data_IF_364308186785
#
_entry.id   IF_364308186785
#
_cell.length_a   1.000
_cell.length_b   1.000
_cell.length_c   1.000
_cell.angle_alpha   90.00
_cell.angle_beta   90.00
_cell.angle_gamma   90.00
#
_symmetry.space_group_name_H-M   'P 1'
#
loop_
_entity.id
_entity.type
_entity.pdbx_description
1 polymer ?
#
# COMPACT_ATOMS: atom_id res chain seq x y z
N UNK A 1 -26.51 -31.58 -9.34
CA UNK A 1 -26.98 -32.48 -8.69
C UNK A 1 -28.01 -30.86 -7.71
N UNK A 2 -29.17 -30.81 -7.23
CA UNK A 2 -29.89 -29.80 -7.08
C UNK A 2 -29.74 -29.09 -6.09
N UNK A 3 -29.61 -27.75 -5.96
CA UNK A 3 -28.95 -27.39 -4.93
C UNK A 3 -30.07 -27.20 -3.45
N UNK A 4 -31.22 -27.30 -3.82
CA UNK A 4 -31.90 -27.91 -2.72
C UNK A 4 -31.66 -29.11 -1.33
N UNK A 5 -31.32 -29.86 -1.93
CA UNK A 5 -30.29 -30.88 -0.92
C UNK A 5 -29.55 -30.53 -0.05
N UNK A 6 -28.49 -30.14 -0.54
CA UNK A 6 -27.27 -29.19 0.51
C UNK A 6 -28.27 -28.19 1.29
N UNK A 7 -29.16 -27.23 1.05
CA UNK A 7 -29.73 -26.38 2.20
C UNK A 7 -30.44 -27.33 3.16
N UNK A 8 -31.11 -28.92 2.37
CA UNK A 8 -31.97 -29.07 3.74
C UNK A 8 -30.83 -30.14 4.55
N UNK A 9 -29.77 -30.57 4.56
CA UNK A 9 -28.55 -30.99 4.94
C UNK A 9 -28.22 -30.07 5.90
N UNK A 10 -27.94 -28.79 5.77
CA UNK A 10 -27.61 -27.45 6.50
C UNK A 10 -28.17 -26.84 7.26
N UNK A 11 -29.62 -27.07 7.39
CA UNK A 11 -30.68 -27.14 7.82
C UNK A 11 -30.91 -28.23 9.24
N UNK A 12 -30.84 -29.37 8.84
CA UNK A 12 -30.70 -30.38 9.99
C UNK A 12 -29.55 -30.95 10.49
N UNK A 13 -28.14 -30.17 10.17
CA UNK A 13 -27.09 -29.70 10.58
C UNK A 13 -27.41 -28.88 11.86
N UNK A 14 -27.92 -27.95 11.76
CA UNK A 14 -28.17 -26.39 12.15
C UNK A 14 -29.38 -27.07 13.25
N UNK A 15 -29.94 -28.12 13.30
CA UNK A 15 -31.39 -28.19 14.11
C UNK A 15 -30.59 -29.27 15.08
N UNK A 16 -28.92 -29.65 14.60
CA UNK A 16 -28.63 -31.17 15.93
C UNK A 16 -27.78 -30.22 16.57
N UNK A 17 -27.07 -29.26 16.92
CA UNK A 17 -26.69 -28.30 17.32
C UNK A 17 -27.42 -27.41 18.63
N UNK A 18 -27.59 -28.70 19.33
CA UNK A 18 -28.16 -28.02 20.80
C UNK A 18 -27.93 -27.12 21.34
N UNK A 19 -28.38 -25.80 21.85
CA UNK A 19 -27.57 -24.55 22.60
C UNK A 19 -27.39 -24.92 24.14
N UNK A 20 -26.10 -25.64 23.89
CA UNK A 20 -25.74 -25.88 25.72
C UNK A 20 -24.79 -24.96 25.20
N UNK A 21 -24.20 -23.84 25.89
CA UNK A 21 -23.34 -22.67 26.20
C UNK A 21 -22.22 -22.51 24.99
N UNK A 22 -22.60 -22.30 23.95
CA UNK A 22 -22.00 -21.68 22.86
C UNK A 22 -22.03 -20.27 23.32
N UNK A 23 -20.81 -19.57 23.79
CA UNK A 23 -20.95 -17.75 23.65
C UNK A 23 -21.31 -17.25 22.43
N UNK A 24 -21.96 -16.45 22.20
CA UNK A 24 -22.10 -15.44 21.57
C UNK A 24 -20.97 -15.24 20.54
N UNK A 25 -20.04 -15.02 21.18
CA UNK A 25 -18.68 -14.66 20.40
C UNK A 25 -17.72 -16.20 19.67
N UNK A 26 -18.43 -17.07 19.66
CA UNK A 26 -17.88 -18.50 19.32
C UNK A 26 -18.98 -18.91 18.15
N UNK A 27 -20.64 -18.15 17.92
CA UNK A 27 -21.14 -18.25 17.06
C UNK A 27 -20.82 -17.25 15.92
N UNK A 28 -20.48 -15.69 16.54
CA UNK A 28 -20.66 -15.12 15.21
C UNK A 28 -18.93 -15.50 14.77
N UNK A 29 -17.75 -16.28 15.24
CA UNK A 29 -16.93 -16.69 14.68
C UNK A 29 -17.16 -17.59 13.35
N UNK A 30 -18.13 -18.48 14.06
CA UNK A 30 -18.30 -19.34 13.15
C UNK A 30 -19.19 -19.15 11.99
N UNK A 31 -20.19 -17.97 12.09
CA UNK A 31 -20.50 -17.24 11.05
C UNK A 31 -19.23 -16.44 10.28
N UNK A 32 -18.98 -15.44 10.61
CA UNK A 32 -17.82 -15.10 9.75
C UNK A 32 -16.79 -15.96 9.37
N UNK A 33 -16.53 -17.54 9.49
CA UNK A 33 -16.02 -18.01 8.97
C UNK A 33 -16.66 -18.99 7.99
N UNK A 34 -17.99 -19.34 8.25
CA UNK A 34 -18.72 -19.61 7.04
C UNK A 34 -19.17 -18.48 5.59
N UNK A 35 -18.86 -17.41 6.32
CA UNK A 35 -19.13 -16.31 5.54
C UNK A 35 -18.07 -16.12 4.54
N UNK A 36 -16.69 -16.03 4.98
CA UNK A 36 -15.48 -16.15 4.04
C UNK A 36 -15.02 -17.23 3.49
N UNK A 37 -15.47 -18.66 3.80
CA UNK A 37 -15.79 -19.94 2.86
C UNK A 37 -16.18 -19.76 1.65
N UNK A 38 -17.69 -19.00 2.05
CA UNK A 38 -18.48 -18.73 0.98
C UNK A 38 -17.98 -17.65 0.05
N UNK A 39 -17.25 -17.24 0.06
CA UNK A 39 -17.10 -15.37 -0.36
C UNK A 39 -15.57 -16.25 -1.16
N UNK A 40 -14.59 -17.48 -0.56
CA UNK A 40 -13.75 -17.97 -1.26
C UNK A 40 -14.57 -18.65 -2.26
N UNK A 41 -15.14 -19.18 -2.14
CA UNK A 41 -16.14 -20.25 -3.22
C UNK A 41 -16.87 -19.27 -4.18
N UNK A 42 -17.37 -18.31 -4.03
CA UNK A 42 -17.71 -17.44 -4.65
C UNK A 42 -17.07 -16.79 -5.60
N UNK A 43 -15.52 -16.86 -5.40
CA UNK A 43 -14.39 -16.08 -5.75
C UNK A 43 -13.78 -17.33 -7.07
N UNK A 44 -14.04 -18.28 -6.23
CA UNK A 44 -13.17 -19.56 -7.16
C UNK A 44 -14.34 -20.25 -8.79
N UNK A 45 -16.07 -19.54 -8.09
CA UNK A 45 -16.73 -19.71 -8.92
C UNK A 45 -16.93 -18.82 -10.62
N UNK A 46 -16.15 -17.50 -10.29
CA UNK A 46 -15.94 -16.88 -10.70
C UNK A 46 -14.91 -16.30 -11.87
N UNK A 47 -14.14 -17.44 -11.27
CA UNK A 47 -12.40 -17.83 -12.20
C UNK A 47 -12.35 -18.46 -13.10
N UNK A 48 -13.94 -19.44 -13.45
CA UNK A 48 -13.56 -20.40 -14.69
C UNK A 48 -12.35 -20.86 -14.90
N UNK A 49 -12.05 -21.88 -14.02
CA UNK A 49 -10.97 -22.71 -13.73
C UNK A 49 -11.40 -24.48 -14.39
N UNK A 50 -10.39 -24.50 -15.30
CA UNK A 50 -10.93 -25.74 -15.66
C UNK A 50 -10.58 -27.03 -14.52
N UNK A 51 -11.81 -27.94 -14.20
CA UNK A 51 -11.55 -28.59 -13.34
C UNK A 51 -10.54 -29.55 -13.08
N UNK A 52 -9.90 -29.73 -14.29
CA UNK A 52 -8.71 -30.52 -14.00
C UNK A 52 -6.95 -30.29 -13.26
N UNK A 53 -7.14 -28.72 -13.53
CA UNK A 53 -6.16 -27.58 -12.89
C UNK A 53 -6.67 -27.31 -11.05
N UNK A 54 -7.67 -27.75 -10.78
CA UNK A 54 -8.32 -27.39 -9.26
C UNK A 54 -7.61 -28.17 -7.99
N UNK A 55 -6.53 -27.60 -8.03
CA UNK A 55 -5.98 -28.27 -6.80
C UNK A 55 -7.14 -28.54 -5.62
N UNK A 56 -7.36 -29.46 -4.92
CA UNK A 56 -8.02 -29.94 -4.14
C UNK A 56 -7.01 -29.60 -2.12
N UNK A 57 -6.95 -28.45 -1.73
CA UNK A 57 -6.35 -27.39 -1.12
C UNK A 57 -6.91 -28.04 0.50
N UNK A 58 -8.03 -28.77 0.56
CA UNK A 58 -8.48 -29.28 1.44
C UNK A 58 -7.71 -30.50 1.64
N UNK A 59 -7.36 -31.30 1.01
CA UNK A 59 -6.44 -32.61 1.02
C UNK A 59 -5.12 -32.56 1.35
N UNK A 60 -4.73 -30.95 0.97
CA UNK A 60 -2.99 -31.14 1.42
C UNK A 60 -2.87 -30.13 2.85
N UNK A 61 -4.39 -29.64 3.48
CA UNK A 61 -4.48 -29.45 4.73
C UNK A 61 -4.03 -30.81 5.60
N UNK A 62 -4.33 -31.49 5.09
CA UNK A 62 -3.99 -32.72 6.05
C UNK A 62 -3.06 -33.84 6.12
N UNK A 63 -1.97 -33.53 5.20
CA UNK A 63 -0.50 -34.02 4.99
C UNK A 63 0.01 -32.89 3.98
N UNK A 64 0.94 -31.96 4.87
CA UNK A 64 1.93 -31.05 4.29
C UNK A 64 3.03 -31.76 4.23
N UNK A 65 3.31 -32.77 4.95
CA UNK A 65 4.76 -33.62 4.56
C UNK A 65 4.70 -34.10 2.33
N UNK A 66 3.56 -34.27 2.38
CA UNK A 66 3.17 -34.82 1.00
C UNK A 66 3.68 -33.64 -0.41
N UNK A 67 3.31 -32.78 0.07
CA UNK A 67 3.31 -31.44 -0.91
C UNK A 67 4.90 -31.19 -0.69
N UNK A 68 5.50 -31.03 -0.07
CA UNK A 68 7.05 -30.97 -0.17
C UNK A 68 7.54 -31.62 -0.52
N UNK A 69 7.46 -33.05 -0.62
CA UNK A 69 8.06 -34.25 -1.31
C UNK A 69 7.44 -34.50 -2.60
N UNK A 70 5.82 -33.91 -2.98
CA UNK A 70 5.61 -33.76 -4.40
C UNK A 70 6.31 -32.89 -5.22
N UNK A 71 6.38 -31.10 -4.20
CA UNK A 71 7.11 -30.31 -4.73
C UNK A 71 8.63 -30.58 -5.25
N UNK A 72 9.58 -31.61 -4.61
CA UNK A 72 10.95 -31.83 -4.68
C UNK A 72 10.64 -33.00 -6.00
N UNK A 73 10.35 -33.69 -6.05
CA UNK A 73 9.53 -34.70 -7.58
C UNK A 73 9.77 -34.00 -8.48
N UNK A 74 8.46 -32.92 -8.42
CA UNK A 74 7.88 -31.49 -9.70
C UNK A 74 9.69 -31.27 -9.97
N UNK A 75 10.32 -30.40 -8.99
CA UNK A 75 11.13 -29.91 -9.25
C UNK A 75 12.33 -30.93 -10.04
N UNK A 76 12.64 -32.05 -9.91
CA UNK A 76 13.62 -32.98 -10.41
C UNK A 76 12.89 -33.58 -11.42
N UNK A 77 11.41 -33.28 -11.89
CA UNK A 77 10.69 -33.59 -12.78
C UNK A 77 11.35 -32.66 -13.80
N UNK A 78 11.24 -31.19 -13.75
CA UNK A 78 11.70 -30.11 -14.40
C UNK A 78 12.84 -30.06 -14.26
N UNK A 79 13.96 -30.66 -13.53
CA UNK A 79 15.25 -30.32 -13.97
C UNK A 79 15.56 -31.52 -14.89
N UNK A 80 14.74 -32.61 -14.85
CA UNK A 80 15.51 -33.61 -16.49
C UNK A 80 14.70 -33.46 -17.00
N UNK A 81 13.86 -32.54 -17.55
CA UNK A 81 13.24 -32.11 -18.57
C UNK A 81 13.88 -31.02 -19.32
N UNK A 82 14.22 -30.13 -18.56
CA UNK A 82 15.06 -28.65 -19.30
C UNK A 82 16.69 -29.70 -19.57
N UNK A 83 17.22 -30.75 -18.80
CA UNK A 83 18.26 -31.17 -19.49
C UNK A 83 18.33 -32.03 -20.57
N UNK A 84 16.71 -32.76 -20.72
CA UNK A 84 16.42 -33.59 -21.99
C UNK A 84 16.08 -32.52 -23.23
N UNK A 85 15.50 -31.42 -22.41
CA UNK A 85 15.09 -30.54 -23.81
C UNK A 85 16.32 -29.48 -24.54
N UNK A 86 17.17 -29.11 -23.42
CA UNK A 86 18.74 -28.41 -23.66
C UNK A 86 19.30 -29.55 -24.27
N UNK A 87 19.34 -31.00 -24.94
CA UNK A 87 20.12 -31.90 -25.04
C UNK A 87 19.60 -32.00 -26.34
N UNK A 88 18.82 -32.28 -26.60
CA UNK A 88 17.68 -32.06 -28.07
C UNK A 88 17.84 -31.06 -28.70
N UNK A 89 17.83 -29.91 -28.06
CA UNK A 89 18.12 -28.13 -29.26
C UNK A 89 19.69 -28.54 -29.43
N UNK A 90 20.46 -28.93 -28.51
CA UNK A 90 21.90 -29.22 -28.53
C UNK A 90 22.34 -29.81 -29.92
N UNK A 91 21.83 -30.81 -29.79
CA UNK A 91 22.09 -32.08 -30.65
C UNK A 91 21.18 -31.49 -32.38
N UNK A 92 20.36 -31.03 -32.09
CA UNK A 92 19.47 -30.31 -33.38
C UNK A 92 20.09 -29.24 -34.25
N UNK A 93 20.61 -28.09 -32.97
CA UNK A 93 21.48 -26.99 -33.83
C UNK A 93 22.88 -27.86 -34.51
N UNK A 94 23.71 -28.83 -33.66
CA UNK A 94 24.51 -29.38 -34.34
C UNK A 94 24.55 -30.00 -34.99
N UNK A 95 23.08 -30.83 -35.83
CA UNK A 95 22.74 -31.57 -36.45
C UNK A 95 22.57 -30.80 -37.93
N UNK A 96 22.09 -29.44 -37.65
CA UNK A 96 21.76 -28.23 -38.71
C UNK A 96 22.80 -27.42 -38.81
N UNK A 97 23.88 -27.43 -38.15
CA UNK A 97 25.34 -26.88 -38.67
C UNK A 97 26.59 -27.88 -39.20
N UNK A 98 25.88 -29.37 -39.20
CA UNK A 98 26.88 -30.24 -39.33
C UNK A 98 26.56 -31.34 -41.19
N UNK A 99 24.77 -31.08 -41.35
CA UNK A 99 24.50 -31.76 -42.29
C UNK A 99 23.63 -30.48 -43.55
N UNK A 100 23.94 -30.03 -44.10
CA UNK A 100 23.17 -28.73 -45.42
C UNK A 100 22.17 -29.47 -45.92
N UNK A 101 21.92 -30.64 -46.21
CA UNK A 101 20.66 -31.45 -46.69
C UNK A 101 19.70 -31.79 -45.81
N UNK A 102 19.86 -31.54 -44.27
CA UNK A 102 19.04 -32.12 -43.38
C UNK A 102 18.14 -31.56 -43.64
N UNK A 103 17.68 -30.48 -44.79
CA UNK A 103 16.15 -30.04 -45.28
C UNK A 103 14.84 -29.97 -45.36
N UNK A 104 14.44 -31.03 -43.54
CA UNK A 104 13.18 -30.72 -43.01
C UNK A 104 12.61 -31.01 -41.88
N UNK A 105 13.65 -30.32 -41.24
CA UNK A 105 13.43 -30.30 -39.70
C UNK A 105 13.11 -28.81 -39.42
N UNK A 106 11.89 -28.24 -39.60
CA UNK A 106 11.72 -27.23 -39.50
C UNK A 106 12.33 -26.31 -37.94
N UNK A 107 13.31 -25.89 -38.07
CA UNK A 107 13.69 -24.95 -37.66
C UNK A 107 13.19 -24.04 -36.14
N UNK A 108 12.66 -24.58 -35.55
CA UNK A 108 11.18 -23.95 -34.07
C UNK A 108 11.97 -22.92 -33.36
N UNK A 109 12.88 -22.26 -33.18
CA UNK A 109 13.50 -21.21 -33.29
C UNK A 109 14.95 -20.71 -33.64
N UNK A 110 14.45 -19.40 -33.83
CA UNK A 110 15.77 -18.84 -34.77
C UNK A 110 16.58 -18.52 -32.94
N UNK A 111 18.36 -18.19 -33.41
CA UNK A 111 19.02 -17.02 -32.51
C UNK A 111 18.24 -16.15 -32.15
N UNK A 112 17.73 -15.11 -32.55
CA UNK A 112 16.44 -14.02 -32.06
C UNK A 112 15.84 -14.51 -31.15
N UNK A 113 14.59 -15.67 -31.80
CA UNK A 113 13.68 -16.04 -30.74
C UNK A 113 14.17 -16.45 -29.46
N UNK A 114 15.57 -17.37 -29.48
CA UNK A 114 15.98 -17.94 -28.57
C UNK A 114 16.80 -16.96 -27.44
N UNK A 115 17.26 -15.79 -28.04
CA UNK A 115 17.87 -14.53 -27.25
C UNK A 115 16.75 -13.12 -26.39
N UNK A 116 15.14 -13.44 -27.14
CA UNK A 116 13.94 -12.82 -26.71
C UNK A 116 13.66 -13.68 -25.93
N UNK A 117 13.36 -14.90 -25.52
CA UNK A 117 13.23 -15.95 -24.70
C UNK A 117 13.99 -15.89 -23.39
N UNK A 118 15.16 -15.66 -23.68
CA UNK A 118 16.21 -15.48 -22.51
C UNK A 118 15.66 -14.76 -22.01
N UNK A 119 15.87 -13.21 -22.41
CA UNK A 119 15.08 -12.03 -21.96
C UNK A 119 13.83 -11.85 -21.25
N UNK A 120 13.07 -12.67 -21.95
CA UNK A 120 11.43 -12.62 -21.22
C UNK A 120 12.52 -13.98 -19.83
N UNK A 121 13.11 -14.87 -19.69
CA UNK A 121 13.04 -15.38 -18.80
C UNK A 121 13.93 -14.95 -17.70
N UNK A 122 14.66 -13.87 -18.09
CA UNK A 122 15.10 -13.16 -17.19
C UNK A 122 14.59 -12.57 -16.34
N UNK A 123 13.51 -11.78 -17.33
CA UNK A 123 12.36 -10.94 -16.68
C UNK A 123 11.86 -11.70 -15.35
N UNK A 124 11.11 -12.61 -16.18
CA UNK A 124 10.05 -13.13 -15.09
C UNK A 124 10.74 -14.01 -14.03
N UNK A 125 12.14 -14.19 -13.91
CA UNK A 125 13.21 -14.78 -12.86
C UNK A 125 13.37 -13.70 -11.97
N UNK A 126 13.23 -12.55 -12.31
CA UNK A 126 13.76 -11.21 -11.64
C UNK A 126 12.14 -10.91 -11.01
N UNK A 127 10.96 -11.04 -11.23
CA UNK A 127 9.50 -11.09 -11.07
C UNK A 127 9.55 -12.21 -9.82
N UNK A 128 9.73 -13.12 -10.23
CA UNK A 128 9.76 -14.12 -9.24
C UNK A 128 10.50 -14.10 -7.94
N UNK A 129 11.74 -13.36 -8.27
CA UNK A 129 12.52 -13.36 -7.06
C UNK A 129 12.45 -12.10 -5.83
N UNK A 130 11.16 -10.72 -6.90
CA UNK A 130 10.43 -9.68 -6.11
C UNK A 130 9.75 -10.65 -5.05
N UNK A 131 8.74 -11.23 -5.88
CA UNK A 131 7.54 -12.14 -5.45
C UNK A 131 7.83 -12.73 -3.98
N UNK A 132 8.81 -13.75 -4.10
CA UNK A 132 9.11 -14.81 -3.23
C UNK A 132 9.81 -13.92 -1.62
N UNK A 133 10.73 -12.59 -1.98
CA UNK A 133 11.12 -11.81 -1.34
C UNK A 133 9.82 -11.39 -0.58
N UNK A 134 8.53 -10.83 -1.49
CA UNK A 134 7.59 -10.20 -0.64
C UNK A 134 6.54 -11.28 -0.06
N UNK A 135 6.35 -12.61 -0.57
CA UNK A 135 6.09 -13.73 0.21
C UNK A 135 6.94 -13.63 1.84
N UNK A 136 8.27 -13.81 1.62
CA UNK A 136 9.12 -13.95 2.91
C UNK A 136 8.98 -12.27 4.24
N UNK A 137 8.92 -11.53 3.56
CA UNK A 137 8.47 -10.53 4.38
C UNK A 137 7.10 -10.38 5.27
N UNK A 138 6.14 -10.78 3.96
CA UNK A 138 4.70 -11.03 4.76
C UNK A 138 4.94 -12.32 5.72
N UNK A 139 5.54 -13.18 5.00
CA UNK A 139 5.76 -14.15 6.80
C UNK A 139 6.08 -14.12 7.93
N UNK A 140 7.19 -13.14 7.70
CA UNK A 140 8.06 -12.58 8.61
C UNK A 140 7.29 -11.80 9.38
N UNK A 141 6.37 -10.75 9.19
CA UNK A 141 5.33 -9.60 9.52
C UNK A 141 4.44 -10.56 10.30
N UNK A 142 3.60 -12.05 9.52
CA UNK A 142 2.84 -12.59 10.07
C UNK A 142 3.84 -13.42 11.19
N UNK A 143 4.37 -13.74 11.41
CA UNK A 143 5.53 -14.68 12.27
C UNK A 143 5.19 -13.43 13.90
N UNK A 144 5.70 -12.54 13.36
CA UNK A 144 6.11 -11.07 14.36
C UNK A 144 4.53 -10.72 14.85
N UNK A 145 3.57 -10.71 13.80
CA UNK A 145 2.35 -10.45 14.61
C UNK A 145 1.66 -11.29 15.70
N UNK A 146 2.07 -12.77 15.26
CA UNK A 146 1.91 -14.44 16.01
C UNK A 146 2.40 -13.71 17.42
N UNK A 147 3.97 -13.74 16.73
CA UNK A 147 4.28 -13.46 18.50
C UNK A 147 4.37 -12.74 19.34
N UNK A 148 3.61 -11.43 18.78
CA UNK A 148 3.27 -10.47 19.90
C UNK A 148 1.54 -10.79 20.49
N UNK A 149 1.08 -11.58 20.00
CA UNK A 149 -0.31 -12.36 20.04
C UNK A 149 -0.06 -13.19 21.07
N UNK A 150 0.54 -14.03 20.51
CA UNK A 150 0.67 -15.38 21.76
C UNK A 150 1.92 -15.34 22.84
N UNK A 151 1.44 -16.21 23.47
CA UNK A 151 2.28 -16.61 24.98
C UNK A 151 3.96 -17.15 24.16
N UNK A 152 5.38 -16.04 24.70
CA UNK A 152 5.91 -16.88 24.12
C UNK A 152 6.23 -18.16 24.62
N UNK A 153 5.80 -19.22 23.72
CA UNK A 153 5.69 -20.38 24.20
C UNK A 153 4.54 -21.22 23.55
N UNK A 154 3.90 -21.01 22.67
CA UNK A 154 2.91 -21.32 21.48
C UNK A 154 3.70 -22.14 20.61
N UNK A 155 3.84 -23.18 20.70
CA UNK A 155 4.86 -23.68 19.08
C UNK A 155 4.02 -23.75 17.67
N UNK A 156 5.07 -22.13 16.84
CA UNK A 156 4.27 -22.14 15.64
C UNK A 156 4.88 -23.12 14.81
N UNK A 157 5.99 -23.88 15.39
CA UNK A 157 6.73 -25.15 14.41
C UNK A 157 7.17 -26.78 15.64
N UNK A 158 6.69 -27.78 14.53
CA UNK A 158 6.89 -28.65 15.28
C UNK A 158 8.63 -29.18 15.70
N UNK A 159 9.31 -28.35 16.44
CA UNK A 159 11.17 -28.50 16.22
C UNK A 159 11.60 -27.98 17.17
N UNK A 160 11.56 -28.25 18.28
CA UNK A 160 12.24 -28.27 19.58
C UNK A 160 11.76 -28.39 20.75
N UNK A 161 11.84 -29.84 21.06
CA UNK A 161 11.67 -29.48 22.74
C UNK A 161 13.23 -29.61 23.02
N UNK A 162 12.61 -29.02 24.69
CA UNK A 162 13.79 -28.56 25.57
C UNK A 162 14.54 -27.35 25.89
N UNK A 163 13.69 -26.21 26.67
CA UNK A 163 13.89 -25.58 27.86
C UNK A 163 12.44 -25.11 28.22
N UNK A 164 11.95 -25.69 29.34
CA UNK A 164 10.57 -24.73 30.18
C UNK A 164 11.65 -23.81 30.51
N UNK A 165 10.85 -22.75 30.21
CA UNK A 165 11.12 -21.27 31.00
C UNK A 165 10.31 -20.15 30.89
N UNK A 166 9.94 -20.34 32.15
CA UNK A 166 8.18 -19.33 32.40
C UNK A 166 8.31 -18.53 31.67
N UNK A 167 7.84 -18.45 30.13
CA UNK A 167 7.28 -17.14 29.08
C UNK A 167 6.77 -16.02 30.04
N UNK A 168 6.82 -14.87 29.83
CA UNK A 168 5.88 -13.66 29.97
C UNK A 168 4.40 -14.02 29.32
N UNK A 169 3.63 -13.32 30.11
CA UNK A 169 2.13 -13.49 29.27
C UNK A 169 1.80 -13.06 28.22
N UNK A 170 1.45 -13.30 27.24
CA UNK A 170 1.13 -12.86 25.56
C UNK A 170 0.11 -11.77 25.96
N UNK A 171 -0.11 -11.06 25.32
CA UNK A 171 -1.13 -9.92 25.14
C UNK A 171 -2.25 -10.62 25.36
N UNK A 172 -2.69 -11.61 24.90
CA UNK A 172 -3.86 -12.15 25.02
C UNK A 172 -4.19 -12.86 26.43
N UNK A 173 -3.54 -13.38 27.13
CA UNK A 173 -2.95 -13.93 28.37
C UNK A 173 -3.42 -12.70 29.15
N UNK A 174 -2.53 -11.42 28.97
CA UNK A 174 -3.08 -10.66 30.02
C UNK A 174 -4.42 -9.47 29.66
N UNK A 175 -4.99 -9.89 28.42
CA UNK A 175 -6.41 -9.45 28.26
C UNK A 175 -7.71 -10.26 28.78
N UNK A 176 -7.30 -11.88 28.71
CA UNK A 176 -8.18 -12.41 29.16
C UNK A 176 -7.88 -12.51 30.80
N UNK A 177 -7.17 -12.42 31.39
CA UNK A 177 -6.73 -11.94 32.68
C UNK A 177 -7.20 -10.59 33.53
N UNK A 178 -7.12 -9.83 32.48
CA UNK A 178 -7.74 -8.57 32.83
C UNK A 178 -9.44 -8.55 32.70
N UNK A 179 -10.25 -9.29 31.71
CA UNK A 179 -11.71 -9.59 31.64
C UNK A 179 -12.05 -10.23 32.57
N UNK A 180 -11.08 -11.13 33.49
CA UNK A 180 -11.71 -12.59 34.84
C UNK A 180 -11.30 -11.02 35.82
N UNK A 181 -10.66 -10.52 35.70
CA UNK A 181 -10.55 -9.36 37.06
C UNK A 181 -11.98 -8.52 37.18
N UNK A 182 -11.88 -8.05 35.77
CA UNK A 182 -13.19 -7.04 35.60
C UNK A 182 -14.47 -8.05 35.91
N UNK A 183 -14.66 -9.24 35.20
CA UNK A 183 -15.85 -10.11 35.69
C UNK A 183 -16.12 -10.16 37.23
N UNK A 184 -14.78 -10.17 37.91
CA UNK A 184 -14.68 -10.52 39.27
C UNK A 184 -15.32 -8.98 39.98
N UNK A 185 -14.72 -7.76 39.85
CA UNK A 185 -15.16 -6.44 40.44
C UNK A 185 -16.87 -6.43 39.99
N UNK A 186 -17.52 -7.00 38.95
CA UNK A 186 -18.44 -6.77 38.44
C UNK A 186 -19.33 -7.89 39.46
N UNK A 187 -19.16 -8.62 40.06
CA UNK A 187 -19.53 -9.17 40.75
C UNK A 187 -19.47 -8.93 42.29
N UNK A 188 -18.45 -8.21 42.78
CA UNK A 188 -18.49 -7.51 44.25
C UNK A 188 -19.21 -6.17 43.68
N UNK A 189 -19.38 -5.20 43.03
CA UNK A 189 -20.34 -4.21 42.76
C UNK A 189 -21.81 -5.00 42.91
N UNK A 190 -22.27 -5.99 42.49
CA UNK A 190 -23.48 -5.95 42.47
C UNK A 190 -23.70 -6.65 44.00
N UNK A 191 -22.61 -7.59 44.86
CA UNK A 191 -22.85 -7.49 46.03
C UNK A 191 -23.28 -6.39 47.07
N UNK A 192 -22.15 -5.46 46.94
CA UNK A 192 -21.99 -4.06 47.24
C UNK A 192 -23.62 -3.23 46.53
N UNK A 193 -24.05 -3.41 45.56
CA UNK A 193 -25.47 -2.68 45.99
C UNK A 193 -26.52 -3.47 46.15
N UNK A 194 -26.24 -4.66 46.26
CA UNK A 194 -27.21 -5.64 47.14
C UNK A 194 -27.22 -5.21 49.00
N UNK A 195 -25.65 -5.16 48.93
CA UNK A 195 -25.88 -4.44 50.74
C UNK A 195 -26.38 -2.86 51.03
N UNK A 196 -26.48 -2.35 49.72
CA UNK A 196 -26.68 -0.69 49.84
C UNK A 196 -28.09 -1.19 49.97
N UNK A 197 -29.19 -1.57 49.29
CA UNK A 197 -30.29 -2.26 49.45
C UNK A 197 -31.02 -2.75 50.68
N UNK A 198 -29.89 -3.22 51.05
CA UNK A 198 -30.16 -3.67 52.12
C UNK A 198 -29.86 -2.93 53.32
N UNK A 199 -28.99 -2.34 53.59
CA UNK A 199 -28.71 -0.54 54.00
C UNK A 199 -29.80 0.35 53.91
N UNK A 200 -30.19 0.34 52.88
CA UNK A 200 -31.57 1.36 52.54
C UNK A 200 -32.50 0.84 53.22
N UNK A 201 -33.24 -0.59 53.19
CA UNK A 201 -34.70 -1.31 53.44
C UNK A 201 -34.38 -1.45 55.02
N UNK A 202 -33.23 -1.27 55.93
CA UNK A 202 -32.65 -1.28 56.91
C UNK A 202 -32.56 -0.04 57.80
N UNK A 203 -31.81 0.96 57.38
CA UNK A 203 -32.48 2.17 57.38
C UNK A 203 -33.50 3.30 57.32
N UNK A 204 -34.12 2.32 55.97
CA UNK A 204 -35.76 2.93 55.91
C UNK A 204 -36.75 2.45 57.04
N UNK A 205 -36.50 1.73 57.57
CA UNK A 205 -36.78 1.25 59.02
C UNK A 205 -36.80 1.60 60.61
N UNK A 206 -35.61 2.69 60.77
CA UNK A 206 -35.59 3.14 62.15
C UNK A 206 -35.64 4.74 61.56
N UNK A 207 -36.19 5.43 60.91
CA UNK A 207 -36.09 6.85 60.77
C UNK A 207 -37.63 7.21 61.46
N UNK A 208 -37.65 6.93 63.11
CA UNK A 208 -38.44 7.00 63.93
C UNK A 208 -38.04 7.19 65.58
N UNK A 209 -36.48 7.15 66.09
CA UNK A 209 -36.19 7.67 67.11
C UNK A 209 -34.90 7.44 68.31
N UNK A 210 -34.71 8.47 68.34
CA UNK A 210 -33.51 8.93 69.54
C UNK A 210 -32.63 8.16 69.82
N UNK A 211 -31.61 8.72 69.94
CA UNK A 211 -30.71 8.71 70.96
C UNK A 211 -29.20 7.56 71.05
N UNK A 212 -28.03 8.52 70.59
CA UNK A 212 -26.50 7.91 71.57
C UNK A 212 -26.12 6.73 71.49
N UNK A 213 -25.32 6.12 70.46
CA UNK A 213 -25.17 4.78 70.59
C UNK A 213 -23.74 4.85 70.36
N UNK A 214 -22.53 4.88 71.15
CA UNK A 214 -20.79 4.55 70.90
C UNK A 214 -20.34 3.71 69.83
N UNK A 215 -19.94 4.02 68.67
CA UNK A 215 -19.28 3.02 68.01
C UNK A 215 -17.64 3.20 68.83
N UNK A 216 -17.76 1.71 68.63
CA UNK A 216 -16.60 0.94 69.23
C UNK A 216 -15.54 1.09 67.99
N UNK A 217 -14.42 1.60 68.49
CA UNK A 217 -12.96 1.03 67.78
C UNK A 217 -12.79 -0.24 66.61
N UNK A 218 -13.19 0.49 65.47
CA UNK A 218 -12.64 0.10 64.42
C UNK A 218 -11.11 0.23 64.32
N UNK A 219 -10.21 -0.72 65.08
CA UNK A 219 -8.77 -1.11 64.78
C UNK A 219 -8.52 -2.00 63.40
N UNK A 220 -7.71 -1.14 62.71
CA UNK A 220 -7.62 -1.30 61.62
C UNK A 220 -7.15 -0.71 60.62
N UNK A 221 -7.57 0.68 60.48
CA UNK A 221 -7.55 1.51 59.22
C UNK A 221 -6.13 2.67 59.83
N UNK A 222 -5.35 2.51 59.31
CA UNK A 222 -4.40 4.23 59.46
C UNK A 222 -5.46 4.98 59.60
N UNK A 223 -5.25 6.02 60.87
CA UNK A 223 -5.90 6.94 60.61
C UNK A 223 -5.47 8.16 59.89
N UNK A 224 -5.34 8.26 58.26
CA UNK A 224 -4.67 9.15 57.73
C UNK A 224 -5.73 10.62 58.77
N UNK A 225 -4.49 11.20 59.58
CA UNK A 225 -4.99 12.44 60.01
C UNK A 225 -6.71 13.35 59.19
N UNK A 226 -7.26 13.11 60.06
CA UNK A 226 -8.86 14.33 59.75
C UNK A 226 -7.97 15.67 58.89
N UNK A 227 -8.31 15.39 57.42
CA UNK A 227 -7.88 16.98 56.67
C UNK A 227 -8.43 17.96 57.67
N UNK A 228 -7.36 18.87 58.04
CA UNK A 228 -7.96 20.10 58.69
C UNK A 228 -8.62 20.77 57.43
N UNK A 229 -9.88 21.35 58.30
CA UNK A 229 -11.16 22.67 57.35
C UNK A 229 -10.53 22.81 56.24
N UNK A 230 -9.20 23.45 56.22
CA UNK A 230 -8.71 24.75 55.25
C UNK A 230 -7.70 23.51 54.53
N UNK A 231 -7.02 22.28 54.56
CA UNK A 231 -6.68 21.12 53.63
C UNK A 231 -7.76 20.39 53.15
N UNK A 232 -8.94 20.66 53.62
CA UNK A 232 -9.52 19.83 52.82
C UNK A 232 -10.63 20.53 51.56
N UNK A 233 -10.57 22.13 52.04
CA UNK A 233 -11.03 23.51 50.82
C UNK A 233 -9.81 22.98 49.61
N UNK A 234 -8.52 23.33 49.86
CA UNK A 234 -7.47 23.14 49.03
C UNK A 234 -7.32 22.10 48.52
N UNK A 235 -7.66 20.80 48.76
CA UNK A 235 -7.76 19.49 47.96
C UNK A 235 -9.20 19.30 47.29
N UNK A 236 -10.42 20.27 47.69
CA UNK A 236 -11.10 20.29 46.51
C UNK A 236 -11.36 21.19 45.60
N UNK A 237 -10.28 22.13 46.02
CA UNK A 237 -9.75 23.45 44.86
C UNK A 237 -9.17 22.89 43.45
N UNK A 238 -8.11 21.88 44.16
CA UNK A 238 -7.06 21.57 43.53
C UNK A 238 -7.69 19.88 42.23
N UNK A 239 -8.94 19.41 42.82
CA UNK A 239 -9.55 18.98 42.11
C UNK A 239 -10.65 19.30 41.38
N UNK A 240 -11.01 20.35 41.89
CA UNK A 240 -12.06 21.42 40.91
C UNK A 240 -11.31 21.90 39.30
N UNK A 241 -9.78 22.17 39.41
CA UNK A 241 -9.13 22.48 38.66
C UNK A 241 -8.63 21.15 37.56
N UNK A 242 -8.10 20.37 38.17
CA UNK A 242 -7.84 19.33 38.23
C UNK A 242 -9.42 18.55 36.64
N UNK A 243 -10.12 18.72 37.25
CA UNK A 243 -11.20 18.40 36.41
C UNK A 243 -11.93 18.66 35.66
N UNK A 244 -11.53 20.24 35.83
CA UNK A 244 -11.87 21.69 34.39
C UNK A 244 -10.72 21.40 33.78
N UNK A 245 -9.39 21.13 33.39
CA UNK A 245 -8.88 20.35 32.63
C UNK A 245 -8.68 19.68 32.05
N UNK A 246 -9.11 18.24 32.74
CA UNK A 246 -9.54 17.24 31.94
C UNK A 246 -10.95 17.41 31.05
N UNK A 247 -12.04 18.24 31.46
CA UNK A 247 -13.00 18.44 30.65
C UNK A 247 -12.72 19.29 29.34
N UNK A 248 -11.40 20.10 29.60
CA UNK A 248 -10.96 20.83 28.45
C UNK A 248 -10.29 20.18 27.45
N UNK A 249 -9.22 19.26 27.99
CA UNK A 249 -8.56 18.60 27.37
C UNK A 249 -9.56 17.25 27.06
N UNK A 250 -10.56 16.74 27.14
CA UNK A 250 -11.81 15.85 26.40
C UNK A 250 -12.43 16.67 25.62
N UNK A 251 -12.87 17.85 25.75
CA UNK A 251 -13.68 18.43 24.62
C UNK A 251 -12.32 18.72 23.49
N UNK A 252 -11.43 19.00 23.57
CA UNK A 252 -10.19 19.52 22.45
C UNK A 252 -9.93 18.06 21.56
N UNK A 253 -9.66 16.71 22.91
CA UNK A 253 -9.59 15.90 22.06
C UNK A 253 -10.54 15.39 20.86
N UNK A 254 -12.17 15.71 21.54
CA UNK A 254 -13.57 15.07 20.81
C UNK A 254 -13.25 15.89 19.67
N UNK A 255 -12.74 17.09 19.76
CA UNK A 255 -12.83 18.33 18.36
C UNK A 255 -11.84 17.82 17.64
N UNK A 256 -11.15 17.10 18.04
CA UNK A 256 -9.98 16.58 16.98
C UNK A 256 -10.38 15.31 16.17
N UNK A 257 -11.31 14.25 16.63
CA UNK A 257 -11.46 13.36 16.50
C UNK A 257 -12.65 13.62 15.61
N UNK A 258 -13.32 14.57 16.04
CA UNK A 258 -14.21 14.76 14.79
C UNK A 258 -13.80 15.55 13.35
N UNK A 259 -12.50 16.48 13.36
CA UNK A 259 -12.03 16.65 12.12
C UNK A 259 -11.08 15.82 11.91
N UNK A 260 -10.47 14.97 12.52
CA UNK A 260 -9.81 13.64 11.70
C UNK A 260 -10.85 12.71 11.08
N UNK A 261 -12.51 12.69 11.61
CA UNK A 261 -12.83 11.59 11.07
C UNK A 261 -14.00 11.94 9.63
N UNK A 262 -13.83 13.83 9.80
CA UNK A 262 -14.47 14.22 8.87
C UNK A 262 -13.15 14.12 7.47
N UNK A 263 -11.97 14.40 8.10
CA UNK A 263 -10.62 14.36 6.70
C UNK A 263 -10.59 13.20 6.22
N UNK A 264 -10.50 11.91 7.32
CA UNK A 264 -10.64 10.39 6.83
C UNK A 264 -12.05 10.48 5.49
N UNK A 265 -13.41 10.47 5.59
CA UNK A 265 -14.53 10.21 5.08
C UNK A 265 -14.25 11.26 3.75
N UNK A 266 -13.13 12.55 3.75
CA UNK A 266 -12.88 13.15 2.28
C UNK A 266 -11.75 12.38 1.72
N UNK A 267 -11.06 11.85 2.30
CA UNK A 267 -10.09 10.46 1.67
C UNK A 267 -10.39 9.44 1.30
N UNK A 268 -11.16 8.86 1.63
CA UNK A 268 -12.36 7.84 1.40
C UNK A 268 -13.11 8.43 -0.05
N UNK A 269 -13.80 9.34 -0.14
CA UNK A 269 -14.31 9.90 -1.60
C UNK A 269 -13.00 10.27 -2.50
N UNK A 270 -12.42 10.70 -1.90
CA UNK A 270 -10.83 11.18 -3.07
C UNK A 270 -10.39 9.73 -3.75
N UNK A 271 -10.52 8.49 -2.71
CA UNK A 271 -9.94 7.52 -3.43
C UNK A 271 -10.88 6.57 -3.73
N UNK A 272 -11.96 6.67 -3.79
CA UNK A 272 -13.50 6.03 -4.28
C UNK A 272 -13.59 6.79 -5.92
N UNK A 273 -13.41 8.25 -6.08
CA UNK A 273 -13.07 9.04 -7.76
C UNK A 273 -12.02 8.42 -8.06
N UNK A 274 -10.94 8.54 -7.56
CA UNK A 274 -9.47 7.95 -8.38
C UNK A 274 -9.31 6.25 -8.98
N UNK A 275 -10.00 5.44 -7.60
CA UNK A 275 -10.46 4.12 -8.53
C UNK A 275 -11.69 4.45 -9.52
N UNK A 276 -12.22 5.25 -9.80
CA UNK A 276 -13.46 5.53 -10.88
C UNK A 276 -12.68 5.44 -12.07
N UNK A 277 -11.55 6.34 -12.11
CA UNK A 277 -10.77 7.16 -13.18
C UNK A 277 -9.83 6.30 -13.36
N UNK A 278 -9.14 5.60 -12.48
CA UNK A 278 -8.49 4.55 -12.98
C UNK A 278 -8.75 3.42 -13.91
N UNK A 279 -10.05 3.21 -13.39
CA UNK A 279 -11.13 2.30 -14.41
C UNK A 279 -11.15 2.58 -15.67
N UNK A 280 -11.44 3.63 -15.58
CA UNK A 280 -11.66 4.55 -16.98
C UNK A 280 -10.06 4.71 -18.06
N UNK A 281 -9.28 5.21 -16.91
CA UNK A 281 -8.23 4.48 -17.52
C UNK A 281 -7.40 3.38 -18.02
N UNK A 282 -7.67 2.46 -17.25
CA UNK A 282 -7.41 1.16 -17.76
C UNK A 282 -8.15 0.81 -18.88
N UNK A 283 -9.61 1.13 -19.38
CA UNK A 283 -10.13 0.76 -20.38
C UNK A 283 -9.90 1.23 -21.24
N UNK A 284 -9.37 2.52 -21.22
CA UNK A 284 -9.14 3.39 -22.63
C UNK A 284 -7.72 2.26 -22.77
N UNK A 285 -6.98 2.06 -21.57
CA UNK A 285 -5.48 1.25 -21.90
C UNK A 285 -5.78 0.09 -22.87
N UNK A 286 -6.86 -0.80 -22.12
CA UNK A 286 -7.46 -2.29 -22.71
C UNK A 286 -7.31 -2.32 -23.91
N UNK A 287 -8.47 -1.19 -24.33
CA UNK A 287 -9.09 -0.54 -25.30
C UNK A 287 -7.46 -0.16 -26.70
N UNK A 288 -7.10 0.71 -26.23
CA UNK A 288 -5.88 0.88 -27.26
C UNK A 288 -4.97 -0.31 -27.43
N UNK A 289 -5.40 -1.52 -26.41
CA UNK A 289 -4.50 -2.70 -26.47
C UNK A 289 -4.96 -3.81 -27.81
N UNK A 290 -6.36 -3.61 -27.50
CA UNK A 290 -6.99 -4.48 -28.23
C UNK A 290 -7.39 -3.77 -29.94
N UNK A 291 -7.34 -2.10 -29.79
CA UNK A 291 -7.26 -1.76 -31.09
C UNK A 291 -5.44 -1.98 -32.20
N UNK A 292 -4.68 -2.28 -31.18
CA UNK A 292 -3.42 -3.00 -31.50
C UNK A 292 -2.96 -4.13 -32.39
N UNK A 293 -4.45 -4.74 -31.92
CA UNK A 293 -4.17 -5.97 -32.18
C UNK A 293 -4.68 -6.51 -33.47
N UNK A 294 -5.70 -5.19 -34.05
CA UNK A 294 -6.77 -5.95 -35.20
C UNK A 294 -5.35 -4.79 -36.42
N UNK A 295 -3.90 -4.53 -36.27
CA UNK A 295 -3.22 -4.88 -36.95
C UNK A 295 -3.26 -2.99 -37.75
N UNK A 296 -3.93 -2.10 -37.30
CA UNK A 296 -4.43 -1.10 -37.81
C UNK A 296 -3.09 0.22 -37.20
N UNK A 297 -2.83 -0.35 -36.39
CA UNK A 297 -1.66 0.55 -35.53
C UNK A 297 -0.72 -0.27 -35.27
N UNK A 298 0.74 1.05 -35.97
CA UNK A 298 2.01 0.45 -36.45
C UNK A 298 2.62 0.23 -34.71
N UNK A 299 2.82 -0.89 -35.08
CA UNK A 299 3.80 -0.66 -33.20
C UNK A 299 4.81 -0.46 -33.10
N UNK A 300 5.68 -0.74 -34.40
CA UNK A 300 7.26 -0.40 -34.39
C UNK A 300 7.15 1.32 -34.44
N UNK A 301 6.19 2.28 -35.23
CA UNK A 301 5.93 3.38 -34.63
C UNK A 301 5.65 3.94 -33.71
N UNK A 302 4.48 3.71 -32.96
CA UNK A 302 4.67 3.63 -31.66
C UNK A 302 5.78 3.56 -30.80
N UNK A 303 6.34 2.36 -30.23
CA UNK A 303 7.86 2.43 -30.16
C UNK A 303 8.87 3.02 -30.33
N UNK A 304 9.16 3.79 -31.70
CA UNK A 304 9.82 4.81 -31.87
C UNK A 304 9.61 5.84 -31.42
N UNK A 305 8.10 6.39 -31.50
CA UNK A 305 7.68 7.99 -30.90
C UNK A 305 7.97 7.61 -29.28
N UNK A 306 7.42 6.35 -28.94
CA UNK A 306 7.96 6.26 -26.96
C UNK A 306 9.33 6.32 -27.06
N UNK A 307 10.37 6.16 -27.68
CA UNK A 307 11.92 5.86 -27.70
C UNK A 307 12.39 7.64 -28.09
N UNK A 308 11.48 7.81 -28.92
CA UNK A 308 11.87 9.45 -29.21
C UNK A 308 11.74 10.38 -28.03
N UNK A 309 10.51 10.12 -27.67
CA UNK A 309 9.88 11.02 -26.33
C UNK A 309 10.13 10.73 -25.43
N UNK A 310 10.93 9.61 -24.93
CA UNK A 310 11.56 9.46 -23.62
C UNK A 310 13.09 10.45 -24.31
N UNK A 311 13.60 10.11 -25.10
CA UNK A 311 15.31 10.80 -25.71
C UNK A 311 14.95 12.04 -25.55
N UNK A 312 13.23 13.09 -25.78
CA UNK A 312 13.48 14.14 -25.89
C UNK A 312 13.29 14.96 -24.79
N UNK A 313 12.96 13.81 -23.86
CA UNK A 313 12.36 14.44 -21.98
C UNK A 313 14.17 14.51 -21.43
N UNK A 314 14.86 13.12 -21.97
CA UNK A 314 16.14 13.34 -21.60
C UNK A 314 16.73 14.70 -21.77
N UNK A 315 17.10 14.96 -22.86
CA UNK A 315 17.83 15.97 -23.68
C UNK A 315 17.15 17.49 -23.23
N UNK A 316 15.81 17.37 -22.86
CA UNK A 316 15.24 18.80 -22.05
C UNK A 316 15.97 18.86 -20.94
N UNK A 317 15.63 17.59 -20.51
CA UNK A 317 16.95 18.00 -18.59
C UNK A 317 17.69 18.35 -18.91
N UNK A 318 18.84 17.38 -19.75
CA UNK A 318 20.10 17.99 -19.50
C UNK A 318 20.50 19.67 -20.51
N UNK A 319 19.45 19.97 -21.31
CA UNK A 319 19.22 21.63 -21.64
C UNK A 319 18.74 22.32 -20.59
N UNK A 320 18.04 21.85 -19.35
CA UNK A 320 17.70 22.84 -18.43
C UNK A 320 16.22 23.28 -19.25
N UNK A 321 16.04 22.66 -19.91
CA UNK A 321 14.08 23.16 -21.00
C UNK A 321 13.32 22.47 -20.02
N UNK A 322 12.31 23.30 -19.40
CA UNK A 322 11.22 22.73 -18.81
C UNK A 322 10.10 22.76 -19.82
N UNK A 323 9.44 23.80 -20.64
CA UNK A 323 9.09 23.33 -21.35
C UNK A 323 9.55 24.10 -23.00
N UNK A 324 8.47 23.26 -23.81
CA UNK A 324 9.23 23.79 -25.03
C UNK A 324 8.12 23.68 -26.41
N UNK A 325 7.08 25.29 -26.76
CA UNK A 325 6.13 25.03 -26.83
C UNK A 325 6.26 26.13 -28.59
N UNK A 326 5.35 26.18 -29.23
CA UNK A 326 4.67 26.68 -30.28
C UNK A 326 4.05 27.46 -30.00
N UNK A 327 3.17 28.91 -29.65
CA UNK A 327 2.13 29.04 -29.82
C UNK A 327 1.84 29.70 -31.07
N UNK A 328 2.46 30.33 -32.00
CA UNK A 328 2.01 30.12 -32.94
C UNK A 328 2.98 29.51 -34.10
N UNK A 329 2.59 29.62 -35.72
CA UNK A 329 3.23 28.60 -36.86
C UNK A 329 4.66 29.67 -36.60
N UNK A 330 4.67 30.55 -36.06
CA UNK A 330 6.11 32.01 -36.52
C UNK A 330 6.89 32.11 -35.19
N UNK A 331 6.30 31.44 -34.10
CA UNK A 331 7.22 31.71 -32.96
C UNK A 331 7.10 30.51 -31.85
N UNK A 332 8.54 30.38 -32.07
CA UNK A 332 8.91 28.94 -31.07
C UNK A 332 9.22 29.54 -29.27
N UNK A 333 8.46 29.26 -28.20
CA UNK A 333 9.45 29.44 -26.83
C UNK A 333 9.81 28.40 -26.33
N UNK A 334 10.61 28.64 -25.79
CA UNK A 334 11.42 27.93 -24.66
C UNK A 334 11.65 28.50 -23.56
N UNK A 335 10.76 27.09 -22.39
CA UNK A 335 11.11 27.79 -20.65
C UNK A 335 12.37 26.61 -19.90
N UNK A 336 13.63 27.95 -19.64
CA UNK A 336 14.59 27.51 -18.59
C UNK A 336 14.32 27.36 -17.70
N UNK A 337 14.49 26.81 -16.86
CA UNK A 337 14.61 26.33 -14.96
C UNK A 337 16.42 26.84 -14.60
N UNK A 338 15.99 27.82 -13.73
CA UNK A 338 17.76 28.46 -13.31
C UNK A 338 17.60 27.63 -12.20
N UNK A 339 18.64 28.37 -11.83
CA UNK A 339 19.73 27.52 -10.29
C UNK A 339 18.88 27.89 -8.98
N UNK A 340 18.27 28.89 -8.97
CA UNK A 340 17.62 29.68 -8.46
C UNK A 340 15.62 29.39 -8.58
N UNK A 341 15.62 28.56 -9.41
CA UNK A 341 14.29 27.93 -9.47
C UNK A 341 13.53 29.25 -9.94
N UNK A 342 13.98 30.10 -10.45
CA UNK A 342 13.50 31.27 -11.35
C UNK A 342 13.19 30.72 -12.70
N UNK A 343 12.38 30.76 -13.58
CA UNK A 343 12.20 30.28 -14.95
C UNK A 343 12.48 31.31 -16.10
N UNK A 344 13.27 31.13 -16.66
CA UNK A 344 13.71 32.28 -17.79
C UNK A 344 13.13 31.72 -19.58
N UNK A 345 12.09 32.65 -19.86
CA UNK A 345 11.43 32.35 -21.24
C UNK A 345 12.32 33.16 -22.49
N UNK A 346 12.56 32.03 -23.31
CA UNK A 346 13.42 32.56 -24.77
C UNK A 346 12.24 32.56 -25.72
N UNK A 347 11.85 33.56 -26.36
CA UNK A 347 10.73 33.62 -27.52
C UNK A 347 11.63 33.72 -29.00
N UNK A 348 11.71 32.97 -29.76
CA UNK A 348 12.08 32.94 -30.98
C UNK A 348 11.25 33.46 -31.92
N UNK A 349 11.27 34.45 -32.82
CA UNK A 349 10.06 34.83 -34.05
C UNK A 349 10.37 34.18 -35.35
N UNK A 350 10.13 33.94 -36.22
CA UNK A 350 10.44 33.58 -37.61
C UNK A 350 9.68 33.93 -38.82
N UNK A 351 10.46 33.72 -39.73
CA UNK A 351 9.47 35.02 -41.05
C UNK A 351 8.43 33.99 -41.45
N UNK A 352 9.01 32.69 -41.45
CA UNK A 352 8.00 31.52 -41.49
C UNK A 352 8.10 30.16 -41.34
N UNK A 353 7.62 28.96 -40.83
CA UNK A 353 8.05 28.08 -40.04
C UNK A 353 9.36 27.16 -40.51
N UNK A 354 10.12 26.94 -40.08
CA UNK A 354 11.32 27.09 -40.55
C UNK A 354 12.24 28.20 -41.40
N UNK A 355 11.93 28.78 -41.35
CA UNK A 355 12.43 30.13 -42.21
C UNK A 355 13.64 31.01 -41.38
N UNK A 356 13.98 31.89 -41.74
CA UNK A 356 14.97 33.24 -41.07
C UNK A 356 14.25 33.65 -40.19
N UNK A 357 15.13 33.32 -38.98
CA UNK A 357 14.84 34.43 -37.52
C UNK A 357 14.86 35.65 -37.91
N UNK A 358 13.55 36.10 -36.95
CA UNK A 358 13.29 37.50 -37.25
C UNK A 358 13.78 38.52 -36.32
N UNK A 359 13.38 37.98 -34.92
CA UNK A 359 13.83 38.24 -33.81
C UNK A 359 13.86 38.02 -32.81
N UNK A 360 14.26 37.57 -31.22
CA UNK A 360 14.62 36.97 -29.88
C UNK A 360 14.07 37.91 -28.63
N UNK A 361 13.12 37.55 -27.95
CA UNK A 361 13.15 38.05 -26.49
C UNK A 361 13.69 36.95 -25.21
N UNK A 362 13.90 37.64 -24.67
CA UNK A 362 13.99 36.92 -23.30
C UNK A 362 13.19 37.49 -22.13
N UNK A 363 12.20 37.16 -21.74
CA UNK A 363 11.63 37.29 -20.63
C UNK A 363 11.28 36.34 -19.07
N UNK A 364 10.86 37.08 -18.05
CA UNK A 364 10.52 36.17 -17.30
C UNK A 364 9.12 35.41 -16.90
N UNK A 365 8.32 34.75 -16.61
CA UNK A 365 7.53 33.90 -16.65
C UNK A 365 6.31 34.63 -16.04
N UNK A 366 6.63 36.28 -15.45
CA UNK A 366 5.77 37.26 -15.38
C UNK A 366 5.81 37.95 -16.50
N UNK A 367 6.13 38.52 -17.37
CA UNK A 367 6.62 38.94 -18.87
C UNK A 367 7.49 40.01 -18.51
N UNK A 368 8.12 40.03 -17.80
CA UNK A 368 9.28 41.11 -17.63
C UNK A 368 10.61 40.76 -18.51
N UNK A 369 10.63 41.84 -19.40
CA UNK A 369 11.83 41.99 -20.36
C UNK A 369 13.09 41.90 -19.59
N UNK A 370 13.97 40.57 -19.60
CA UNK A 370 15.14 40.39 -18.90
C UNK A 370 16.33 40.51 -20.01
N UNK A 371 15.88 41.01 -21.32
CA UNK A 371 17.12 40.81 -22.11
C UNK A 371 18.47 41.89 -22.04
N UNK A 372 17.20 43.09 -21.16
CA UNK A 372 18.58 44.31 -20.74
C UNK A 372 19.26 44.36 -19.52
N UNK A 373 18.85 43.32 -18.59
CA UNK A 373 19.02 43.13 -17.70
C UNK A 373 20.44 42.37 -17.51
N UNK A 374 20.16 41.14 -18.56
CA UNK A 374 21.18 39.88 -18.99
C UNK A 374 22.26 39.86 -19.50
N UNK A 375 21.85 40.99 -20.63
CA UNK A 375 22.79 41.18 -21.92
C UNK A 375 22.62 42.79 -22.29
N UNK A 376 23.33 43.79 -21.41
CA UNK A 376 23.18 44.78 -21.54
C UNK A 376 23.73 45.13 -23.09
N UNK A 377 23.45 46.70 -23.46
CA UNK A 377 23.33 46.72 -25.14
C UNK A 377 24.92 46.77 -26.09
N UNK A 378 25.94 47.55 -24.97
CA UNK A 378 27.35 47.83 -24.54
C UNK A 378 27.46 46.01 -24.40
N UNK A 379 27.35 45.06 -24.18
CA UNK A 379 27.78 44.03 -23.91
C UNK A 379 28.05 42.83 -25.29
N UNK A 380 29.26 42.29 -24.87
CA UNK A 380 30.07 41.39 -25.78
C UNK A 380 28.72 40.33 -25.89
N UNK A 381 28.54 40.03 -25.17
CA UNK A 381 27.35 39.17 -25.36
C UNK A 381 26.04 39.15 -26.39
N UNK A 382 25.78 40.84 -26.09
CA UNK A 382 24.34 41.09 -27.13
C UNK A 382 25.15 41.24 -28.29
N UNK A 383 26.19 41.84 -28.78
CA UNK A 383 26.74 41.46 -30.42
C UNK A 383 27.00 40.53 -30.31
N UNK A 384 27.66 39.50 -29.46
CA UNK A 384 27.24 37.61 -30.17
C UNK A 384 26.05 37.55 -30.62
N UNK A 385 25.00 37.71 -29.55
CA UNK A 385 23.42 37.08 -29.98
C UNK A 385 22.95 37.89 -31.39
N UNK A 386 23.48 39.22 -31.64
CA UNK A 386 22.77 40.03 -32.69
C UNK A 386 23.72 39.17 -34.40
N UNK A 387 24.76 38.96 -33.99
CA UNK A 387 25.72 38.36 -35.17
C UNK A 387 24.99 36.82 -35.41
N UNK A 388 24.89 36.44 -34.46
CA UNK A 388 23.87 34.55 -34.30
C UNK A 388 22.47 35.02 -35.10
N UNK A 389 22.11 36.05 -34.92
CA UNK A 389 20.91 36.70 -35.51
C UNK A 389 20.72 37.07 -36.63
N UNK A 390 21.66 37.63 -37.21
CA UNK A 390 22.10 37.94 -38.75
C UNK A 390 22.46 36.83 -39.60
N UNK A 391 23.07 35.73 -38.60
CA UNK A 391 24.14 34.22 -39.06
C UNK A 391 22.76 33.74 -39.61
N UNK A 392 21.65 34.06 -38.88
CA UNK A 392 20.36 32.67 -38.65
C UNK A 392 21.22 31.57 -37.69
N UNK A 393 21.81 31.69 -37.14
CA UNK A 393 22.70 30.69 -36.31
C UNK A 393 21.88 30.39 -34.76
N UNK A 394 20.90 29.36 -34.96
CA UNK A 394 19.93 29.52 -33.66
C UNK A 394 21.13 28.63 -32.32
N UNK A 395 21.61 27.60 -32.85
CA UNK A 395 22.17 27.09 -31.43
C UNK A 395 23.28 27.89 -31.14
N UNK A 396 23.63 28.49 -31.67
CA UNK A 396 24.75 30.20 -31.14
C UNK A 396 24.19 30.81 -30.50
N UNK A 397 22.84 31.50 -30.73
CA UNK A 397 22.16 32.12 -30.10
C UNK A 397 21.79 31.52 -28.88
N UNK A 398 21.05 30.34 -28.71
CA UNK A 398 20.71 29.32 -27.65
C UNK A 398 21.36 29.46 -27.27
N UNK A 399 23.00 28.88 -27.23
CA UNK A 399 24.35 28.80 -26.02
C UNK A 399 24.73 30.11 -25.32
N UNK A 400 24.41 31.02 -26.58
CA UNK A 400 25.11 32.31 -25.87
C UNK A 400 23.65 32.85 -24.51
N UNK A 401 22.58 32.60 -25.31
CA UNK A 401 21.36 33.05 -23.84
C UNK A 401 21.68 32.25 -23.26
N UNK A 402 22.30 30.83 -22.41
CA UNK A 402 21.84 29.75 -22.05
C UNK A 402 23.24 30.40 -20.94
N UNK A 403 24.08 30.30 -21.88
CA UNK A 403 25.58 31.02 -20.47
C UNK A 403 25.27 32.13 -19.99
N UNK A 404 24.64 33.21 -20.63
CA UNK A 404 23.95 34.39 -19.56
C UNK A 404 22.95 34.17 -18.68
N UNK A 405 22.18 33.11 -18.79
CA UNK A 405 21.66 32.87 -17.62
C UNK A 405 22.00 31.91 -16.39
N UNK A 406 23.08 31.01 -16.92
CA UNK A 406 23.78 30.33 -16.21
C UNK A 406 25.02 31.31 -15.22
N UNK A 407 25.71 32.30 -15.72
CA UNK A 407 26.07 33.15 -15.38
C UNK A 407 25.58 34.05 -13.93
N UNK A 408 24.32 34.43 -14.03
CA UNK A 408 23.67 34.67 -12.36
C UNK A 408 23.79 33.90 -11.48
#
# INVERSE_FOLDING_TARGET
>A
MAPSEAMREARRIAALVQPSSTSAAELHMLHLAAALAARSEAARSASGGNAETDVAWSRLRDWPEGVEMEEEAVKDYYRRLKFIHLEVETKRLFLSDTLPDASGAEVLYTREDVAALEEAAATLKSQMKARKALVRDLRSSIDATCASLLPTGAPSTPRRRASAVPSAPGAWDTLVSDAEAAQGLMREIGDLELDLARLKAAGGAETGSAMGGKRASSRGIPMRGTLTRDEAVQTFDEQIEEMQSLETAYAACGATFETRKKDLTAALRAVERLNVELRVAEGYAAEARRAGLDGTRDMTVELMCQGHSSRLEVLKACLGLENLSAPDSKTLRATYATRDNDAVVLELRYAQAGGRLLDFMLSSPTGDALLDTLAPLDSQTRAAMQAALQANDVPLLVQTCIGCIDEQ
#
